data_IF_096061513089
#
_entry.id   IF_096061513089
#
_cell.length_a   1.000
_cell.length_b   1.000
_cell.length_c   1.000
_cell.angle_alpha   90.00
_cell.angle_beta   90.00
_cell.angle_gamma   90.00
#
_symmetry.space_group_name_H-M   'P 1'
#
loop_
_entity.id
_entity.type
_entity.pdbx_description
1 polymer ?
#
# COMPACT_ATOMS: atom_id res chain seq x y z
N UNK A 1 29.36 9.97 15.72
CA UNK A 1 28.56 10.53 14.74
C UNK A 1 27.20 9.64 14.99
N UNK A 2 26.27 9.54 15.73
CA UNK A 2 25.30 8.82 15.46
C UNK A 2 24.27 9.18 14.32
N UNK A 3 24.01 8.26 14.07
CA UNK A 3 23.11 7.88 12.53
C UNK A 3 22.04 8.32 13.39
N UNK A 4 21.21 9.50 13.57
CA UNK A 4 19.68 9.45 13.87
C UNK A 4 18.59 8.49 13.12
N UNK A 5 18.50 7.03 13.41
CA UNK A 5 17.58 6.64 12.66
C UNK A 5 15.89 6.59 13.49
N UNK A 6 15.40 8.08 12.82
CA UNK A 6 14.39 8.80 13.66
C UNK A 6 13.21 7.46 12.90
N UNK A 7 12.54 6.79 14.49
CA UNK A 7 11.63 6.06 14.40
C UNK A 7 10.43 6.70 13.71
N UNK A 8 9.45 5.99 12.70
CA UNK A 8 8.58 6.19 12.51
C UNK A 8 7.52 6.30 13.53
N UNK A 9 6.89 7.47 13.87
CA UNK A 9 6.57 7.64 15.36
C UNK A 9 5.24 7.36 15.20
N UNK A 10 4.56 7.22 13.91
CA UNK A 10 3.29 7.08 13.53
C UNK A 10 2.60 5.95 12.57
N UNK A 11 1.58 5.33 12.42
CA UNK A 11 1.16 4.42 11.65
C UNK A 11 0.98 4.92 10.70
N UNK A 12 0.81 6.27 10.24
CA UNK A 12 0.52 7.00 8.96
C UNK A 12 1.57 7.06 8.24
N UNK A 13 3.12 7.18 8.92
CA UNK A 13 4.16 7.54 8.21
C UNK A 13 4.75 6.22 7.76
N UNK A 14 4.65 5.26 8.41
CA UNK A 14 5.01 4.22 8.12
C UNK A 14 4.40 3.62 6.61
N UNK A 15 2.83 3.68 6.66
CA UNK A 15 2.04 3.71 5.69
C UNK A 15 2.27 4.58 4.32
N UNK A 16 2.26 5.77 4.67
CA UNK A 16 3.44 6.38 3.35
C UNK A 16 4.70 5.92 3.23
N UNK A 17 5.30 5.37 3.93
CA UNK A 17 6.99 4.80 3.63
C UNK A 17 6.41 3.51 2.72
N UNK A 18 5.64 3.08 2.99
CA UNK A 18 5.23 1.37 2.11
C UNK A 18 4.63 1.88 1.01
N UNK A 19 4.11 2.58 0.87
CA UNK A 19 3.05 3.61 -0.35
C UNK A 19 4.74 3.66 -1.46
N UNK A 20 5.50 4.63 -0.81
CA UNK A 20 6.80 5.25 -1.93
C UNK A 20 7.43 4.01 -2.14
N UNK A 21 7.74 2.91 -0.69
CA UNK A 21 8.37 1.43 -1.70
C UNK A 21 7.63 1.09 -2.78
N UNK A 22 6.00 0.48 -3.00
CA UNK A 22 5.74 -0.23 -3.68
C UNK A 22 5.23 0.71 -4.94
N UNK A 23 5.33 1.77 -4.87
CA UNK A 23 5.47 3.08 -6.15
C UNK A 23 6.90 3.00 -6.83
N UNK A 24 8.03 2.79 -6.09
CA UNK A 24 8.85 2.98 -6.74
C UNK A 24 9.61 1.36 -7.23
N UNK A 25 8.88 0.51 -6.63
CA UNK A 25 8.46 -1.02 -7.78
C UNK A 25 8.42 -1.00 -9.07
N UNK A 26 9.14 -1.65 -10.12
CA UNK A 26 8.96 -1.72 -12.06
C UNK A 26 9.23 -3.40 -11.73
N UNK A 27 8.40 -3.70 -12.86
CA UNK A 27 8.11 -5.35 -13.37
C UNK A 27 9.59 -5.82 -13.36
N UNK A 28 10.77 -5.42 -13.21
CA UNK A 28 11.75 -6.05 -13.34
C UNK A 28 12.30 -6.81 -11.54
N UNK A 29 11.50 -5.87 -10.23
CA UNK A 29 12.04 -6.14 -9.01
C UNK A 29 11.28 -8.13 -8.68
N UNK A 30 10.24 -8.23 -9.49
CA UNK A 30 9.60 -9.54 -9.83
C UNK A 30 8.57 -9.62 -8.69
N UNK A 31 7.51 -10.64 -9.45
CA UNK A 31 6.08 -10.48 -8.83
C UNK A 31 6.06 -10.55 -7.39
N UNK A 32 7.09 -11.49 -6.31
CA UNK A 32 7.01 -12.06 -5.35
C UNK A 32 7.31 -10.48 -4.23
N UNK A 33 8.29 -9.86 -4.89
CA UNK A 33 8.34 -8.84 -4.17
C UNK A 33 7.17 -7.38 -4.15
N UNK A 34 6.64 -7.32 -5.33
CA UNK A 34 5.59 -6.83 -5.37
C UNK A 34 4.41 -7.31 -4.73
N UNK A 35 3.59 -8.52 -4.58
CA UNK A 35 3.20 -9.23 -3.72
C UNK A 35 3.60 -9.35 -2.42
N UNK A 36 4.81 -8.85 -2.05
CA UNK A 36 5.02 -8.78 -0.48
C UNK A 36 4.62 -7.47 0.18
N UNK A 37 5.71 -6.35 -0.80
CA UNK A 37 4.79 -5.10 -0.55
C UNK A 37 3.97 -4.82 -0.31
N UNK A 38 2.84 -5.07 -1.37
CA UNK A 38 1.47 -5.04 -1.40
C UNK A 38 0.59 -5.42 -0.36
N UNK A 39 1.02 -6.47 0.51
CA UNK A 39 0.53 -6.99 1.39
C UNK A 39 0.73 -6.27 2.79
N UNK A 40 2.52 -6.28 3.13
CA UNK A 40 2.44 -5.34 3.58
C UNK A 40 1.98 -3.75 3.71
N UNK A 41 1.82 -3.24 2.68
CA UNK A 41 0.73 -1.76 2.35
C UNK A 41 -0.70 -1.88 2.95
N UNK A 42 -1.28 -3.34 2.84
CA UNK A 42 -2.49 -3.59 3.32
C UNK A 42 -2.45 -3.91 4.71
N UNK A 43 -1.47 -4.23 5.30
CA UNK A 43 -1.63 -4.47 6.90
C UNK A 43 -1.27 -3.59 7.46
N UNK A 44 -0.68 -2.33 6.97
CA UNK A 44 -0.31 -1.15 7.27
C UNK A 44 -1.68 -0.87 7.35
N UNK A 45 -2.23 -0.18 6.48
CA UNK A 45 -3.43 0.70 6.39
C UNK A 45 -4.84 -0.13 7.39
N UNK A 46 -4.77 -1.96 7.41
CA UNK A 46 -5.32 -2.14 8.65
C UNK A 46 -5.30 -1.76 9.82
N UNK A 47 -3.98 -1.72 9.99
CA UNK A 47 -3.47 -1.10 11.79
C UNK A 47 -3.47 0.21 11.96
N UNK A 48 -3.70 1.05 10.86
CA UNK A 48 -4.11 2.49 10.79
C UNK A 48 -5.64 2.43 11.38
N UNK A 49 -6.95 1.78 10.24
CA UNK A 49 -8.13 1.65 11.08
C UNK A 49 -8.43 0.81 11.82
N UNK A 50 -7.99 0.11 12.80
CA UNK A 50 -8.53 -0.66 13.93
C UNK A 50 -7.69 0.12 15.11
N UNK A 51 -6.90 0.97 14.18
CA UNK A 51 -6.34 2.06 15.92
C UNK A 51 -7.32 2.92 16.19
N UNK A 52 -8.23 3.36 15.20
CA UNK A 52 -8.70 4.84 14.70
C UNK A 52 -10.23 4.66 15.56
N UNK A 53 -10.26 5.70 16.64
CA UNK A 53 -11.76 5.69 16.78
C UNK A 53 -13.15 5.68 16.39
N UNK A 54 -13.10 6.13 15.05
CA UNK A 54 -13.89 5.65 14.32
C UNK A 54 -13.15 5.41 12.53
N UNK A 55 -13.64 3.74 12.66
CA UNK A 55 -13.09 3.55 10.86
C UNK A 55 -13.94 3.57 10.05
N UNK A 56 -14.94 4.05 10.09
CA UNK A 56 -16.03 4.57 9.02
C UNK A 56 -15.29 5.31 7.79
N UNK A 57 -15.06 6.34 8.27
CA UNK A 57 -14.54 7.00 6.93
C UNK A 57 -13.33 6.50 6.68
N UNK A 58 -12.46 5.14 7.14
CA UNK A 58 -11.52 4.82 6.53
C UNK A 58 -12.10 3.78 4.94
N UNK A 59 -12.98 3.38 5.05
CA UNK A 59 -13.95 1.95 4.39
C UNK A 59 -13.67 2.72 2.74
N UNK A 60 -13.50 3.72 2.35
CA UNK A 60 -13.26 4.12 0.56
C UNK A 60 -11.71 3.59 0.21
N UNK A 61 -10.83 3.91 1.25
CA UNK A 61 -9.56 3.35 1.37
C UNK A 61 -9.19 2.16 1.12
N UNK A 62 -10.17 1.45 2.45
CA UNK A 62 -9.71 -0.11 2.64
C UNK A 62 -10.22 -0.87 1.54
N UNK A 63 -11.61 -0.60 0.96
CA UNK A 63 -12.27 -1.10 -0.34
C UNK A 63 -11.57 -1.03 -1.86
N UNK A 64 -10.82 0.12 -2.19
CA UNK A 64 -10.21 0.55 -3.19
C UNK A 64 -8.58 -0.37 -2.55
N UNK A 65 -8.19 -0.94 -1.89
CA UNK A 65 -6.90 -1.57 -1.51
C UNK A 65 -7.31 -3.29 -1.60
N UNK A 66 -8.42 -3.47 -0.65
CA UNK A 66 -8.16 -5.11 -0.76
C UNK A 66 -9.74 -5.97 -1.46
N UNK A 67 -10.15 -5.06 -2.51
CA UNK A 67 -10.96 -5.16 -3.78
C UNK A 67 -10.04 -5.24 -4.84
N UNK A 68 -10.09 -3.81 -5.20
CA UNK A 68 -9.71 -3.07 -6.20
C UNK A 68 -8.25 -3.37 -6.90
N UNK A 69 -7.44 -3.25 -5.66
CA UNK A 69 -6.19 -3.52 -5.80
C UNK A 69 -5.47 -4.91 -6.40
N UNK A 70 -6.55 -5.75 -4.58
CA UNK A 70 -5.86 -7.06 -5.69
C UNK A 70 -6.17 -7.56 -6.77
N UNK A 71 -7.11 -7.34 -7.43
CA UNK A 71 -7.98 -7.69 -8.69
C UNK A 71 -6.27 -7.57 -9.68
N UNK A 72 -5.95 -6.04 -9.64
CA UNK A 72 -5.13 -6.07 -10.19
C UNK A 72 -3.77 -6.26 -10.16
N UNK A 73 -3.72 -6.72 -9.06
CA UNK A 73 -2.30 -7.49 -8.63
C UNK A 73 -2.39 -9.42 -9.25
N UNK A 74 -3.25 -9.59 -8.82
CA UNK A 74 -3.69 -11.17 -9.57
C UNK A 74 -3.46 -10.58 -11.26
N UNK A 75 -3.87 -9.86 -11.55
CA UNK A 75 -3.66 -9.81 -13.06
C UNK A 75 -2.05 -9.46 -13.24
N UNK A 76 -1.94 -8.71 -13.02
CA UNK A 76 0.03 -8.85 -12.67
C UNK A 76 0.53 -10.33 -12.93
N UNK A 77 0.16 -10.75 -11.35
CA UNK A 77 1.01 -11.77 -11.64
C UNK A 77 0.34 -12.71 -12.60
N UNK A 78 -0.40 -12.72 -13.38
CA UNK A 78 -0.74 -13.78 -14.48
C UNK A 78 -0.01 -12.89 -15.71
N UNK A 79 0.59 -12.02 -15.28
CA UNK A 79 1.53 -11.64 -16.86
C UNK A 79 1.07 -10.27 -17.29
N UNK A 80 0.54 -9.70 -16.62
CA UNK A 80 -0.41 -8.28 -17.07
C UNK A 80 0.20 -7.16 -16.55
N UNK A 81 2.04 -6.53 -17.20
CA UNK A 81 2.41 -5.93 -16.81
C UNK A 81 2.05 -4.85 -16.70
N UNK A 82 1.21 -4.14 -17.26
CA UNK A 82 0.23 -2.64 -17.52
C UNK A 82 -0.67 -2.81 -15.83
N UNK A 83 -0.96 -4.25 -15.39
CA UNK A 83 -1.69 -3.98 -13.95
C UNK A 83 -0.70 -3.17 -12.91
N UNK A 84 0.63 -3.71 -13.07
CA UNK A 84 1.12 -3.20 -12.04
C UNK A 84 0.91 -1.72 -11.94
N UNK A 85 0.88 -0.81 -12.69
CA UNK A 85 1.09 0.61 -12.92
C UNK A 85 -0.62 1.38 -12.14
N UNK A 86 -1.40 0.19 -12.32
CA UNK A 86 -3.02 0.25 -11.81
C UNK A 86 -3.12 0.20 -10.13
N UNK A 87 -2.00 -0.81 -10.21
CA UNK A 87 -2.07 -1.05 -8.17
C UNK A 87 -1.72 0.04 -7.36
N UNK A 88 -0.34 0.37 -8.27
CA UNK A 88 0.31 1.62 -7.72
C UNK A 88 -0.26 3.13 -7.72
N UNK A 89 -1.70 3.31 -8.91
CA UNK A 89 -2.06 4.77 -9.02
C UNK A 89 -3.43 3.97 -7.35
N UNK A 90 -3.87 2.94 -7.80
CA UNK A 90 -4.82 2.59 -6.55
C UNK A 90 -4.33 2.87 -5.11
N UNK A 91 -3.16 2.49 -4.64
CA UNK A 91 -2.51 2.83 -3.36
C UNK A 91 -2.34 4.22 -3.31
N UNK A 92 -1.64 5.26 -4.23
CA UNK A 92 -1.42 6.79 -4.09
C UNK A 92 -3.24 7.34 -4.33
N UNK A 93 -4.41 6.32 -4.77
CA UNK A 93 -5.53 7.58 -4.90
C UNK A 93 -6.11 6.60 -2.65
N UNK A 94 -5.58 5.32 -2.39
CA UNK A 94 -6.09 5.02 -0.77
C UNK A 94 -5.70 6.14 -0.05
N UNK A 95 -3.88 6.45 0.03
CA UNK A 95 -3.71 7.56 0.72
C UNK A 95 -4.48 8.75 1.03
N UNK A 96 -4.52 9.30 -0.74
CA UNK A 96 -5.85 10.37 -0.71
C UNK A 96 -7.30 10.50 -0.02
N UNK A 97 -7.26 9.20 0.39
CA UNK A 97 -8.93 8.89 0.22
C UNK A 97 -8.74 9.13 2.28
N UNK A 98 -7.51 9.13 2.69
CA UNK A 98 -7.60 8.82 3.87
C UNK A 98 -7.77 9.86 4.97
N UNK A 99 -8.75 10.06 5.64
CA UNK A 99 -9.59 11.26 6.91
C UNK A 99 -8.06 11.90 7.34
#
# INVERSE_FOLDING_TARGET
>A
MCNSQLPADSPLDELMLAESRLVALTAESGKEQIATQFTQFRELLWQLIVGAPDSAPYAPAWNLINLHAKIDLLYFEQGNLAALARVQEKIKEAIQLLP
#
